data_IF_703870567549
#
_entry.id   IF_703870567549
#
_cell.length_a   1.000
_cell.length_b   1.000
_cell.length_c   1.000
_cell.angle_alpha   90.00
_cell.angle_beta   90.00
_cell.angle_gamma   90.00
#
_symmetry.space_group_name_H-M   'P 1'
#
loop_
_entity.id
_entity.type
_entity.pdbx_description
1 polymer ?
#
# COMPACT_ATOMS: atom_id res chain seq x y z
N UNK A 1 -18.38 3.46 -18.26
CA UNK A 1 -19.51 3.88 -17.08
C UNK A 1 -18.07 3.34 -15.91
N UNK A 2 -18.32 4.92 -14.84
CA UNK A 2 -17.54 4.43 -13.67
C UNK A 2 -17.74 3.76 -12.63
N UNK A 3 -16.82 2.78 -12.55
CA UNK A 3 -16.66 1.56 -11.62
C UNK A 3 -17.55 2.18 -10.18
N UNK A 4 -18.04 1.68 -9.82
CA UNK A 4 -18.76 1.94 -8.06
C UNK A 4 -18.67 1.40 -7.54
N UNK A 5 -17.70 0.93 -7.15
CA UNK A 5 -17.29 -0.58 -6.25
C UNK A 5 -17.80 -0.50 -4.71
N UNK A 6 -18.24 0.71 -4.23
CA UNK A 6 -19.12 0.81 -2.60
C UNK A 6 -20.25 1.49 -3.14
N UNK A 7 -21.30 0.31 -2.18
CA UNK A 7 -23.16 1.13 -1.69
C UNK A 7 -22.95 1.68 -0.67
N UNK A 8 -23.70 3.14 -0.59
CA UNK A 8 -23.91 3.19 1.02
C UNK A 8 -25.21 2.61 1.54
N UNK A 9 -25.22 1.87 2.13
CA UNK A 9 -26.21 0.76 3.00
C UNK A 9 -26.59 1.26 4.69
N UNK A 10 -27.66 2.20 4.60
CA UNK A 10 -27.80 2.78 6.26
C UNK A 10 -29.06 1.64 6.95
N UNK A 11 -28.32 0.76 7.93
CA UNK A 11 -28.70 -0.74 8.24
C UNK A 11 -30.35 0.01 9.24
N UNK A 12 -29.91 0.91 10.01
CA UNK A 12 -31.55 1.75 10.67
C UNK A 12 -32.47 1.10 9.70
N UNK A 13 -32.21 2.41 8.72
CA UNK A 13 -33.51 2.70 7.48
C UNK A 13 -33.48 1.57 7.08
N UNK A 14 -32.75 0.42 6.22
CA UNK A 14 -33.16 -0.55 5.65
C UNK A 14 -34.37 -1.48 6.01
N UNK A 15 -33.57 -1.59 7.79
CA UNK A 15 -34.41 -2.20 8.58
C UNK A 15 -36.11 -2.00 8.69
N UNK A 16 -36.11 -0.77 9.05
CA UNK A 16 -37.00 0.08 9.26
C UNK A 16 -38.25 -0.25 7.99
N UNK A 17 -37.39 -0.11 7.13
CA UNK A 17 -38.44 0.05 5.60
C UNK A 17 -39.11 -1.61 5.09
N UNK A 18 -37.53 -2.75 5.29
CA UNK A 18 -37.77 -4.06 5.26
C UNK A 18 -38.80 -5.14 5.92
N UNK A 19 -39.11 -4.16 7.10
CA UNK A 19 -39.06 -4.83 8.19
C UNK A 19 -40.85 -6.63 8.08
N UNK A 20 -41.38 -6.01 7.02
CA UNK A 20 -42.41 -6.69 6.93
C UNK A 20 -42.07 -7.73 5.39
N UNK A 21 -40.83 -7.86 4.92
CA UNK A 21 -40.80 -8.69 3.80
C UNK A 21 -40.24 -9.88 4.25
N UNK A 22 -40.56 -11.42 3.71
CA UNK A 22 -39.71 -12.65 3.87
C UNK A 22 -38.41 -12.20 3.40
N UNK A 23 -37.60 -13.58 3.40
CA UNK A 23 -36.19 -13.70 3.54
C UNK A 23 -35.76 -13.44 2.25
N UNK A 24 -36.74 -14.25 1.32
CA UNK A 24 -36.53 -14.42 -0.11
C UNK A 24 -36.54 -12.90 -1.01
N UNK A 25 -38.10 -12.14 -0.52
CA UNK A 25 -38.60 -10.83 -0.67
C UNK A 25 -36.66 -10.05 -0.22
N UNK A 26 -36.36 -9.81 0.69
CA UNK A 26 -35.41 -9.36 1.49
C UNK A 26 -33.86 -9.19 -0.02
N UNK A 27 -33.84 -10.68 -0.15
CA UNK A 27 -33.07 -11.29 -1.27
C UNK A 27 -33.12 -10.33 -2.24
N UNK A 28 -34.28 -10.48 -2.77
CA UNK A 28 -34.71 -9.94 -4.34
C UNK A 28 -34.64 -8.35 -4.43
N UNK A 29 -35.07 -7.70 -2.80
CA UNK A 29 -35.30 -6.09 -3.39
C UNK A 29 -33.44 -5.68 -3.10
N UNK A 30 -32.61 -6.91 -1.91
CA UNK A 30 -31.51 -6.32 -2.00
C UNK A 30 -30.39 -6.33 -3.09
N UNK A 31 -30.47 -7.58 -3.85
CA UNK A 31 -29.84 -7.81 -5.40
C UNK A 31 -30.68 -6.60 -6.70
N UNK A 32 -31.58 -6.27 -6.42
CA UNK A 32 -32.41 -5.20 -7.05
C UNK A 32 -31.13 -3.64 -6.82
N UNK A 33 -31.43 -3.38 -5.79
CA UNK A 33 -30.80 -2.19 -5.11
C UNK A 33 -29.21 -2.31 -5.72
N UNK A 34 -28.19 -3.37 -5.77
CA UNK A 34 -27.07 -3.78 -5.98
C UNK A 34 -27.29 -3.53 -7.52
N UNK A 35 -27.62 -3.86 -8.42
CA UNK A 35 -28.23 -3.46 -10.01
C UNK A 35 -28.31 -2.87 -9.97
N UNK A 36 -29.37 -1.69 -9.51
CA UNK A 36 -29.41 -0.50 -9.89
C UNK A 36 -28.19 -0.01 -9.45
N UNK A 37 -27.60 0.20 -8.56
CA UNK A 37 -26.27 1.10 -8.43
C UNK A 37 -25.15 0.97 -9.02
N UNK A 38 -24.99 -0.37 -9.27
CA UNK A 38 -24.11 -0.46 -10.48
C UNK A 38 -24.50 0.01 -12.33
N UNK A 39 -25.62 -0.15 -12.36
CA UNK A 39 -25.86 0.27 -13.88
C UNK A 39 -26.72 1.48 -13.81
N UNK A 40 -26.91 2.19 -13.09
CA UNK A 40 -27.48 3.37 -12.78
C UNK A 40 -29.65 3.18 -13.49
N UNK A 41 -29.72 2.12 -13.02
CA UNK A 41 -31.45 1.63 -13.40
C UNK A 41 -31.55 0.49 -13.25
N UNK A 42 -32.68 0.45 -13.51
CA UNK A 42 -33.61 -1.24 -13.97
C UNK A 42 -34.26 -1.68 -14.84
N UNK A 43 -34.26 -2.81 -15.69
CA UNK A 43 -35.21 -3.30 -16.73
C UNK A 43 -36.38 -3.14 -16.41
N UNK A 44 -37.28 -2.32 -17.50
CA UNK A 44 -38.92 -2.52 -17.05
C UNK A 44 -39.67 -4.08 -16.70
N UNK A 45 -38.62 -4.87 -17.91
CA UNK A 45 -39.10 -6.54 -18.31
C UNK A 45 -39.25 -7.46 -17.23
N UNK A 46 -40.26 -7.76 -16.62
CA UNK A 46 -40.40 -8.75 -15.20
C UNK A 46 -39.60 -10.07 -15.61
N UNK A 47 -39.07 -10.70 -16.84
CA UNK A 47 -38.28 -11.83 -16.78
C UNK A 47 -36.83 -11.21 -16.24
N UNK A 48 -36.22 -9.94 -16.94
CA UNK A 48 -35.11 -9.81 -16.54
C UNK A 48 -35.22 -9.07 -14.91
N UNK A 49 -35.59 -8.77 -14.27
CA UNK A 49 -35.95 -8.70 -13.07
C UNK A 49 -36.03 -10.10 -12.20
N UNK A 50 -36.80 -10.75 -12.55
CA UNK A 50 -36.63 -11.74 -11.89
C UNK A 50 -35.33 -12.65 -11.96
N UNK A 51 -34.44 -12.68 -12.77
CA UNK A 51 -33.28 -12.84 -13.07
C UNK A 51 -32.04 -11.99 -12.13
N UNK A 52 -32.50 -10.86 -12.06
CA UNK A 52 -31.72 -10.20 -11.25
C UNK A 52 -31.56 -10.59 -9.70
N UNK A 53 -33.21 -10.76 -9.06
CA UNK A 53 -33.29 -11.08 -8.18
C UNK A 53 -32.99 -12.35 -8.05
N UNK A 54 -32.44 -13.13 -8.75
CA UNK A 54 -32.38 -14.36 -8.30
C UNK A 54 -33.48 -15.46 -8.24
N UNK A 55 -34.76 -14.91 -8.33
CA UNK A 55 -36.36 -15.69 -8.32
C UNK A 55 -36.30 -16.72 -10.16
N UNK A 56 -36.98 -17.62 -9.59
CA UNK A 56 -37.86 -18.22 -10.71
C UNK A 56 -39.35 -17.19 -11.00
N UNK A 57 -40.25 -17.13 -12.42
CA UNK A 57 -41.04 -16.53 -12.86
C UNK A 57 -42.18 -16.90 -12.44
N UNK A 58 -42.41 -18.10 -10.71
CA UNK A 58 -43.56 -18.14 -10.12
C UNK A 58 -42.99 -17.34 -8.63
N UNK A 59 -41.86 -17.08 -8.16
CA UNK A 59 -41.63 -16.24 -6.88
C UNK A 59 -41.60 -15.58 -7.42
N UNK A 60 -41.43 -14.38 -8.28
CA UNK A 60 -41.14 -13.21 -8.74
C UNK A 60 -42.65 -12.90 -8.75
N UNK A 61 -43.54 -13.68 -9.28
CA UNK A 61 -45.19 -13.25 -9.54
C UNK A 61 -45.67 -13.07 -8.19
N UNK A 62 -44.77 -13.74 -7.51
CA UNK A 62 -45.99 -13.72 -5.82
C UNK A 62 -45.02 -12.01 -5.08
N UNK A 63 -44.13 -11.84 -4.96
CA UNK A 63 -43.25 -10.92 -4.62
C UNK A 63 -43.27 -9.71 -5.14
N UNK A 64 -43.71 -9.68 -6.61
CA UNK A 64 -43.18 -8.46 -7.42
C UNK A 64 -44.09 -7.50 -6.98
N UNK A 65 -45.52 -7.51 -6.42
CA UNK A 65 -46.25 -6.40 -5.87
C UNK A 65 -45.58 -6.26 -4.33
N UNK A 66 -45.00 -6.86 -3.55
CA UNK A 66 -44.50 -6.59 -2.28
C UNK A 66 -42.90 -5.15 -2.68
N UNK A 67 -42.15 -6.29 -3.47
CA UNK A 67 -40.93 -5.22 -4.25
C UNK A 67 -40.94 -4.01 -5.18
N UNK A 68 -42.16 -4.33 -6.14
CA UNK A 68 -42.59 -2.63 -6.66
C UNK A 68 -43.30 -1.66 -5.76
N UNK A 69 -43.38 -1.68 -4.38
CA UNK A 69 -43.89 -0.48 -3.84
C UNK A 69 -42.78 0.33 -2.96
N UNK A 70 -41.59 -0.48 -3.59
CA UNK A 70 -40.21 0.36 -3.28
C UNK A 70 -39.61 1.18 -4.08
N UNK A 71 -40.00 1.27 -5.45
CA UNK A 71 -40.16 1.95 -6.94
C UNK A 71 -41.00 2.68 -7.41
N UNK A 72 -40.37 4.03 -7.80
CA UNK A 72 -41.34 4.96 -8.67
C UNK A 72 -41.88 4.54 -9.98
N UNK A 73 -42.32 4.12 -10.67
CA UNK A 73 -42.71 4.29 -11.79
C UNK A 73 -41.18 3.90 -12.95
N UNK A 74 -41.34 3.07 -14.11
CA UNK A 74 -40.11 2.88 -14.48
C UNK A 74 -39.29 2.78 -13.13
N UNK A 75 -39.37 1.75 -12.50
CA UNK A 75 -38.26 1.08 -11.56
C UNK A 75 -37.28 1.91 -11.10
N UNK A 76 -37.59 3.34 -10.71
CA UNK A 76 -36.75 4.07 -10.24
C UNK A 76 -36.74 4.60 -8.20
N UNK A 77 -35.27 4.79 -7.87
CA UNK A 77 -35.48 4.25 -6.73
C UNK A 77 -34.78 5.74 -5.92
N UNK A 78 -35.54 6.78 -5.27
CA UNK A 78 -35.01 7.94 -4.78
C UNK A 78 -33.86 7.88 -4.50
N UNK A 79 -33.64 7.22 -3.17
CA UNK A 79 -32.52 6.89 -2.44
C UNK A 79 -31.31 6.98 -3.18
N UNK A 80 -31.16 5.95 -3.85
CA UNK A 80 -30.42 5.64 -5.00
C UNK A 80 -30.15 6.57 -6.13
N UNK A 81 -30.68 7.28 -6.56
CA UNK A 81 -30.71 8.02 -7.26
C UNK A 81 -29.96 9.22 -6.65
N UNK A 82 -30.32 9.79 -5.58
CA UNK A 82 -29.78 10.70 -4.62
C UNK A 82 -27.97 10.20 -4.42
N UNK A 83 -27.69 9.12 -3.84
CA UNK A 83 -26.30 8.50 -3.69
C UNK A 83 -25.98 8.93 -4.83
N UNK A 84 -26.02 8.18 -6.41
CA UNK A 84 -25.51 8.33 -7.29
C UNK A 84 -24.97 9.68 -7.54
N UNK A 85 -25.95 10.40 -7.59
CA UNK A 85 -25.90 12.35 -7.95
C UNK A 85 -24.58 12.57 -7.19
N UNK A 86 -24.39 12.14 -6.11
CA UNK A 86 -23.43 12.53 -4.91
C UNK A 86 -22.12 11.68 -5.27
N UNK A 87 -22.27 10.82 -5.35
CA UNK A 87 -20.86 10.36 -6.06
C UNK A 87 -20.70 11.09 -7.60
N UNK A 88 -21.64 11.05 -8.35
CA UNK A 88 -21.33 11.21 -9.67
C UNK A 88 -20.56 13.04 -9.81
N UNK A 89 -21.32 13.82 -8.95
CA UNK A 89 -20.61 15.17 -8.33
C UNK A 89 -19.12 15.87 -7.47
N UNK A 90 -19.25 14.44 -6.92
CA UNK A 90 -17.96 14.16 -6.17
C UNK A 90 -16.82 13.51 -6.84
N UNK A 91 -17.15 12.62 -8.08
CA UNK A 91 -16.32 11.94 -8.75
C UNK A 91 -15.49 13.05 -9.54
N UNK A 92 -16.96 14.06 -10.35
CA UNK A 92 -16.28 15.23 -11.15
C UNK A 92 -15.85 16.15 -10.40
N UNK A 93 -16.13 16.28 -9.24
CA UNK A 93 -14.99 17.20 -8.49
C UNK A 93 -13.38 16.82 -8.43
N UNK A 94 -13.35 15.51 -8.20
CA UNK A 94 -11.65 15.09 -7.90
C UNK A 94 -11.05 14.64 -9.24
N UNK A 95 -12.33 14.85 -10.85
CA UNK A 95 -11.22 14.66 -11.60
C UNK A 95 -10.77 16.22 -12.31
N UNK A 96 -11.72 17.27 -12.19
CA UNK A 96 -11.34 18.30 -11.94
C UNK A 96 -10.13 18.61 -11.43
N UNK A 97 -10.30 18.65 -9.71
CA UNK A 97 -9.07 18.58 -8.90
C UNK A 97 -7.38 18.18 -9.53
N UNK A 98 -7.76 16.68 -9.92
CA UNK A 98 -6.26 15.96 -10.81
C UNK A 98 -5.88 16.54 -12.13
N UNK A 99 -7.23 16.95 -12.78
CA UNK A 99 -6.79 17.90 -13.87
C UNK A 99 -6.02 19.20 -14.15
N UNK A 100 -6.35 19.82 -13.08
CA UNK A 100 -5.68 20.77 -12.23
C UNK A 100 -4.38 20.81 -11.49
N UNK A 101 -4.34 19.49 -11.11
CA UNK A 101 -2.76 19.37 -10.55
C UNK A 101 -1.69 19.06 -11.24
N UNK A 102 -2.59 18.16 -12.52
CA UNK A 102 -1.50 17.62 -13.75
C UNK A 102 -1.17 18.88 -14.48
N UNK A 103 -1.87 19.77 -15.18
CA UNK A 103 -2.10 20.97 -15.62
C UNK A 103 -0.28 21.71 -14.64
N UNK A 104 -0.91 22.15 -13.72
CA UNK A 104 0.08 22.81 -12.60
C UNK A 104 1.12 22.02 -12.86
N UNK A 105 1.51 20.61 -12.62
CA UNK A 105 2.63 19.78 -13.36
C UNK A 105 3.32 20.09 -14.57
N UNK A 106 2.83 19.54 -15.57
CA UNK A 106 3.17 19.88 -16.88
C UNK A 106 3.71 21.47 -17.21
N UNK A 107 2.80 22.12 -16.71
CA UNK A 107 3.54 24.03 -17.30
C UNK A 107 4.38 23.83 -16.26
N UNK A 108 5.06 23.51 -14.85
CA UNK A 108 6.62 23.61 -14.68
C UNK A 108 7.42 22.51 -15.16
N UNK A 109 7.05 21.70 -16.08
CA UNK A 109 8.20 21.02 -16.60
C UNK A 109 8.68 21.49 -18.19
N UNK A 110 7.36 22.32 -18.70
CA UNK A 110 7.67 23.25 -19.95
C UNK A 110 8.80 24.13 -19.34
N UNK A 111 8.69 24.78 -18.14
CA UNK A 111 9.88 26.23 -17.54
C UNK A 111 11.41 25.57 -17.68
N UNK A 112 11.34 23.91 -17.78
CA UNK A 112 12.88 23.32 -17.00
C UNK A 112 13.34 22.41 -18.02
N UNK A 113 12.38 22.18 -19.20
CA UNK A 113 12.91 21.38 -20.38
C UNK A 113 13.19 21.83 -21.61
N UNK A 114 13.34 23.20 -21.46
CA UNK A 114 13.90 23.97 -23.27
C UNK A 114 15.15 23.71 -23.18
N UNK A 115 15.88 22.96 -22.35
CA UNK A 115 17.15 22.99 -22.99
C UNK A 115 17.99 21.15 -22.62
N UNK A 116 17.05 20.43 -23.53
CA UNK A 116 18.39 19.05 -23.97
C UNK A 116 16.90 18.12 -24.63
N UNK A 117 16.73 18.44 -25.92
CA UNK A 117 16.57 17.52 -27.15
C UNK A 117 17.51 17.45 -27.93
N UNK A 118 18.64 17.03 -28.16
CA UNK A 118 19.39 16.52 -28.90
C UNK A 118 20.16 15.30 -28.31
N UNK A 119 19.70 14.33 -29.48
CA UNK A 119 20.72 12.74 -29.13
C UNK A 119 19.69 11.56 -28.72
N UNK A 120 18.77 11.59 -29.68
CA UNK A 120 18.43 10.25 -30.05
C UNK A 120 18.70 9.02 -30.37
N UNK A 121 19.13 7.96 -30.13
CA UNK A 121 20.07 7.07 -30.59
C UNK A 121 18.27 6.05 -31.60
N UNK A 122 19.15 5.57 -33.16
CA UNK A 122 17.60 4.82 -34.06
C UNK A 122 17.54 3.08 -33.06
N UNK A 123 16.16 3.26 -32.99
CA UNK A 123 16.18 1.53 -32.85
C UNK A 123 16.68 0.28 -33.68
N UNK A 124 17.63 -0.33 -33.12
CA UNK A 124 18.10 -1.46 -34.08
C UNK A 124 16.80 -2.64 -33.52
N UNK A 125 16.95 -3.97 -34.44
CA UNK A 125 15.72 -4.69 -34.45
C UNK A 125 16.28 -6.23 -33.75
N UNK A 126 15.83 -7.04 -33.08
CA UNK A 126 15.88 -8.29 -32.92
C UNK A 126 14.77 -9.18 -33.31
N UNK A 127 14.71 -10.21 -33.60
CA UNK A 127 14.42 -10.94 -34.84
C UNK A 127 13.66 -12.48 -34.74
N UNK A 128 12.91 -12.58 -35.52
CA UNK A 128 11.77 -13.94 -35.80
C UNK A 128 12.74 -14.88 -35.36
N UNK A 129 11.88 -15.80 -34.76
CA UNK A 129 11.53 -17.55 -34.92
C UNK A 129 10.38 -17.72 -35.02
N UNK A 130 9.87 -19.04 -35.99
CA UNK A 130 8.89 -19.32 -36.65
C UNK A 130 8.40 -20.71 -36.79
N UNK A 131 7.24 -21.08 -36.65
CA UNK A 131 6.39 -22.75 -36.98
C UNK A 131 6.85 -23.44 -35.23
N UNK A 132 6.01 -24.03 -34.78
CA UNK A 132 4.82 -24.82 -35.40
C UNK A 132 4.75 -25.67 -34.23
N UNK A 133 3.46 -27.00 -34.43
CA UNK A 133 2.31 -27.25 -35.34
C UNK A 133 1.49 -28.41 -34.80
N UNK A 134 0.44 -28.76 -35.44
CA UNK A 134 -0.80 -29.52 -34.91
C UNK A 134 -1.81 -29.29 -33.50
N UNK A 135 -3.05 -29.87 -33.15
CA UNK A 135 -3.51 -30.63 -33.93
C UNK A 135 -3.64 -31.80 -32.39
N UNK A 136 -4.55 -32.46 -32.09
CA UNK A 136 -6.18 -32.54 -32.41
C UNK A 136 -6.95 -32.58 -30.90
N UNK A 137 -8.17 -32.62 -31.61
CA UNK A 137 -9.02 -32.94 -30.76
C UNK A 137 -9.67 -34.43 -30.85
N UNK A 138 -10.10 -35.01 -29.31
CA UNK A 138 -10.83 -35.96 -29.36
C UNK A 138 -11.72 -36.27 -28.47
N UNK A 139 -13.05 -36.16 -28.56
CA UNK A 139 -13.76 -36.74 -27.65
C UNK A 139 -13.87 -38.05 -26.81
N UNK A 140 -14.28 -38.38 -26.17
CA UNK A 140 -15.05 -39.56 -25.32
C UNK A 140 -16.21 -39.37 -24.38
N UNK A 141 -17.05 -39.78 -24.92
CA UNK A 141 -18.13 -40.01 -24.35
C UNK A 141 -18.38 -40.75 -22.95
N UNK A 142 -19.71 -40.85 -22.05
CA UNK A 142 -19.16 -41.40 -20.93
C UNK A 142 -20.28 -42.81 -20.72
N UNK A 143 -19.71 -43.58 -20.22
CA UNK A 143 -20.67 -44.80 -19.65
C UNK A 143 -20.34 -45.50 -18.49
N UNK A 144 -21.34 -46.08 -17.64
CA UNK A 144 -21.83 -45.53 -16.32
C UNK A 144 -21.47 -47.04 -15.51
N UNK A 145 -21.33 -46.39 -13.54
CA UNK A 145 -22.07 -47.39 -12.56
C UNK A 145 -20.65 -48.21 -12.29
N UNK A 146 -19.93 -47.39 -12.15
CA UNK A 146 -18.65 -48.17 -11.32
C UNK A 146 -18.23 -47.39 -10.06
N UNK A 147 -18.30 -47.63 -9.01
CA UNK A 147 -18.36 -47.53 -7.33
C UNK A 147 -17.19 -48.16 -7.08
N UNK A 148 -16.18 -47.65 -6.64
CA UNK A 148 -15.46 -48.24 -5.92
C UNK A 148 -15.66 -47.47 -4.25
N UNK A 149 -14.35 -48.53 -3.34
CA UNK A 149 -14.66 -47.71 -1.77
C UNK A 149 -14.09 -46.27 -1.53
N UNK A 150 -14.90 -45.84 -0.14
CA UNK A 150 -14.20 -44.50 0.21
C UNK A 150 -13.08 -44.23 -0.05
N UNK A 151 -12.62 -43.30 -0.63
CA UNK A 151 -11.34 -42.19 -0.70
C UNK A 151 -11.62 -41.81 0.25
N UNK A 152 -10.21 -40.99 1.01
CA UNK A 152 -10.61 -40.13 2.13
C UNK A 152 -10.63 -38.81 1.53
N UNK A 153 -11.35 -37.96 2.73
CA UNK A 153 -11.85 -36.77 1.67
C UNK A 153 -10.68 -35.86 1.73
N UNK A 154 -11.10 -34.92 0.24
CA UNK A 154 -10.09 -34.29 0.24
C UNK A 154 -9.96 -33.17 0.92
N UNK A 155 -9.06 -32.89 1.32
CA UNK A 155 -8.38 -31.52 2.09
C UNK A 155 -8.96 -30.49 1.61
N UNK A 156 -9.21 -29.49 1.92
CA UNK A 156 -10.31 -27.99 1.97
C UNK A 156 -9.14 -27.78 1.10
N UNK A 157 -9.48 -26.75 0.04
CA UNK A 157 -8.52 -25.70 -1.42
C UNK A 157 -7.92 -24.63 0.20
N UNK A 158 -6.97 -25.01 0.56
CA UNK A 158 -5.91 -23.96 0.76
C UNK A 158 -6.61 -22.55 1.15
N UNK A 159 -6.72 -21.71 2.23
CA UNK A 159 -7.27 -20.46 2.85
C UNK A 159 -6.17 -19.55 2.18
N UNK A 160 -7.27 -18.53 1.34
CA UNK A 160 -5.76 -17.68 0.67
C UNK A 160 -5.56 -16.99 1.42
N UNK A 161 -4.06 -16.78 0.96
CA UNK A 161 -2.72 -16.43 1.85
C UNK A 161 -3.03 -14.87 2.07
N UNK A 162 -2.91 -14.68 3.28
CA UNK A 162 -2.97 -13.29 4.15
C UNK A 162 -2.11 -12.31 2.62
N UNK A 163 -2.96 -11.28 2.54
CA UNK A 163 -1.89 -10.00 1.74
C UNK A 163 -0.94 -9.38 2.24
N UNK A 164 -1.34 -9.76 3.80
CA UNK A 164 0.30 -9.17 4.21
C UNK A 164 0.70 -10.49 5.24
N UNK A 165 1.91 -10.44 4.72
CA UNK A 165 3.06 -11.31 5.48
C UNK A 165 3.07 -11.53 7.45
N UNK A 166 3.25 -12.42 8.04
CA UNK A 166 3.84 -12.64 9.15
C UNK A 166 5.00 -11.68 9.54
N UNK A 167 6.02 -11.48 8.66
CA UNK A 167 7.20 -10.68 8.60
C UNK A 167 6.86 -9.51 8.47
N UNK A 168 6.05 -8.43 7.77
CA UNK A 168 5.27 -7.40 7.53
C UNK A 168 4.41 -7.15 9.13
N UNK A 169 4.09 -8.41 9.84
CA UNK A 169 3.26 -7.66 11.05
C UNK A 169 4.34 -7.65 12.07
N UNK A 170 5.46 -8.71 12.16
CA UNK A 170 6.28 -8.47 13.00
C UNK A 170 7.26 -7.30 13.37
N UNK A 171 7.57 -6.71 12.11
CA UNK A 171 8.52 -5.34 11.58
C UNK A 171 7.61 -4.51 11.86
N UNK A 172 6.38 -4.69 11.54
CA UNK A 172 5.34 -3.01 11.80
C UNK A 172 5.65 -3.30 13.75
N UNK A 173 5.63 -4.15 14.94
CA UNK A 173 5.38 -4.14 16.26
C UNK A 173 6.89 -3.65 16.27
N UNK A 174 7.40 -3.85 15.84
CA UNK A 174 8.93 -3.84 16.14
C UNK A 174 8.99 -1.74 15.78
N UNK A 175 8.89 -1.27 14.56
CA UNK A 175 8.71 -0.06 14.51
C UNK A 175 7.77 0.80 15.56
N UNK A 176 6.65 0.21 16.16
CA UNK A 176 5.78 0.29 17.16
C UNK A 176 6.38 0.45 18.50
N UNK A 177 7.21 -0.39 18.80
CA UNK A 177 8.38 -0.45 19.78
C UNK A 177 9.38 0.51 19.67
N UNK A 178 10.05 1.18 18.18
CA UNK A 178 11.06 2.18 18.45
C UNK A 178 10.82 3.41 18.73
N UNK A 179 9.51 3.64 18.22
CA UNK A 179 8.41 4.38 18.13
C UNK A 179 7.96 4.99 19.52
N UNK A 180 7.95 4.28 20.67
CA UNK A 180 7.46 4.08 21.74
C UNK A 180 6.09 3.70 21.68
N UNK A 181 5.17 3.89 20.90
CA UNK A 181 3.62 3.47 20.50
C UNK A 181 3.36 2.07 20.66
N UNK A 182 2.32 1.68 21.83
CA UNK A 182 1.85 0.28 21.93
C UNK A 182 1.21 -0.55 20.77
N UNK A 183 1.51 -1.96 20.43
CA UNK A 183 0.83 -2.56 19.90
C UNK A 183 -0.24 -2.88 19.96
N UNK A 184 -1.60 -2.86 19.80
CA UNK A 184 -2.39 -3.45 19.84
C UNK A 184 -4.01 -2.57 19.88
N UNK A 185 -4.59 -2.98 21.08
CA UNK A 185 -6.20 -1.86 21.41
C UNK A 185 -5.76 -0.32 21.10
N UNK A 186 -4.52 -0.05 22.00
CA UNK A 186 -3.84 1.48 22.45
C UNK A 186 -3.43 2.29 21.06
N UNK A 187 -3.05 1.34 20.08
CA UNK A 187 -2.29 1.27 18.51
C UNK A 187 -3.02 3.01 18.65
N UNK A 188 -2.22 4.31 18.20
CA UNK A 188 -2.54 5.35 17.44
C UNK A 188 -3.59 5.49 16.10
N UNK A 189 -4.62 5.96 15.68
CA UNK A 189 -5.01 6.21 14.43
C UNK A 189 -3.67 6.14 12.94
N UNK A 190 -3.29 6.85 12.87
CA UNK A 190 -1.94 7.32 12.11
C UNK A 190 -0.93 5.79 12.06
N UNK A 191 -0.89 5.01 12.85
CA UNK A 191 -0.46 3.48 13.31
C UNK A 191 -1.56 2.79 12.60
N UNK A 192 -2.71 2.23 12.74
CA UNK A 192 -4.00 1.60 12.35
C UNK A 192 -3.14 1.08 10.62
N UNK A 193 -2.98 -0.35 10.85
CA UNK A 193 -2.58 -0.54 9.42
C UNK A 193 -0.55 -0.39 8.70
N UNK A 194 -0.16 -0.26 9.89
CA UNK A 194 1.31 -0.32 10.35
C UNK A 194 1.96 -1.08 8.94
N UNK A 195 1.25 -2.47 9.21
CA UNK A 195 1.84 -3.64 8.36
C UNK A 195 1.92 -4.00 7.05
N UNK A 196 0.05 -3.38 6.61
CA UNK A 196 -0.21 -2.94 5.25
C UNK A 196 1.25 -1.82 4.42
N UNK A 197 1.73 -1.08 5.12
CA UNK A 197 2.66 -0.05 4.71
C UNK A 197 3.96 -0.80 4.77
N UNK A 198 4.47 -1.20 5.71
CA UNK A 198 5.53 -2.21 5.67
C UNK A 198 5.28 -3.50 4.85
N UNK A 199 4.49 -3.88 4.50
CA UNK A 199 4.61 -5.05 3.42
C UNK A 199 5.08 -4.39 1.91
N UNK A 200 3.98 -3.10 1.88
CA UNK A 200 4.83 -2.15 0.52
C UNK A 200 5.84 -2.07 -0.04
N UNK A 201 7.02 -1.93 1.69
CA UNK A 201 7.89 -1.53 1.51
C UNK A 201 8.69 -2.66 1.30
N UNK A 202 8.42 -3.94 2.03
CA UNK A 202 9.14 -5.40 1.79
C UNK A 202 9.31 -5.53 0.72
N UNK A 203 7.36 -5.44 -0.65
CA UNK A 203 7.65 -5.33 -1.71
C UNK A 203 8.00 -4.58 -3.24
N UNK A 204 8.72 -3.75 -2.39
CA UNK A 204 9.72 -2.60 -3.23
C UNK A 204 10.83 -3.42 -3.31
N UNK A 205 11.72 -4.25 -2.75
CA UNK A 205 13.05 -4.35 -2.13
C UNK A 205 13.73 -3.85 -0.72
N UNK A 206 12.96 -2.89 0.03
CA UNK A 206 13.44 -2.53 1.29
C UNK A 206 13.87 -3.66 2.43
N UNK A 207 14.73 -3.97 2.82
CA UNK A 207 14.94 -4.93 3.70
C UNK A 207 14.80 -4.27 5.07
N UNK A 208 14.26 -5.60 5.54
CA UNK A 208 13.97 -5.37 7.43
C UNK A 208 15.82 -4.45 8.23
N UNK A 209 16.47 -4.80 7.72
CA UNK A 209 17.26 -3.92 8.35
C UNK A 209 17.74 -2.93 8.33
N UNK A 210 17.33 -2.52 6.63
CA UNK A 210 17.35 -1.06 5.98
C UNK A 210 16.36 -0.49 7.16
N UNK A 211 15.22 -0.43 6.95
CA UNK A 211 14.11 -0.29 8.00
C UNK A 211 14.26 0.18 9.29
N UNK A 212 14.82 -0.94 9.63
CA UNK A 212 15.17 -0.75 11.36
C UNK A 212 16.29 0.20 11.37
N UNK A 213 17.28 -0.03 11.20
CA UNK A 213 18.03 1.70 10.98
C UNK A 213 17.75 2.65 10.62
N UNK A 214 17.15 2.69 9.91
CA UNK A 214 16.67 4.02 9.26
C UNK A 214 15.27 4.32 10.52
N UNK A 215 14.09 3.71 11.03
CA UNK A 215 14.09 4.05 12.35
C UNK A 215 14.15 4.36 13.82
N UNK A 216 15.29 3.77 13.91
CA UNK A 216 16.16 4.07 15.14
C UNK A 216 17.00 5.55 14.86
N UNK A 217 17.33 6.17 13.53
CA UNK A 217 18.21 6.41 13.42
C UNK A 217 17.13 8.14 13.16
N UNK A 218 16.15 7.89 12.97
CA UNK A 218 14.88 9.01 13.18
C UNK A 218 14.80 9.14 14.73
N UNK A 219 14.29 8.46 15.23
CA UNK A 219 13.98 8.37 16.54
C UNK A 219 14.69 8.77 17.71
N UNK A 220 16.29 8.38 17.50
CA UNK A 220 18.02 9.18 18.11
C UNK A 220 17.52 10.87 17.82
N UNK A 221 16.63 11.07 16.73
CA UNK A 221 17.41 12.81 16.37
C UNK A 221 16.07 13.58 16.88
N UNK A 222 15.22 12.43 17.50
CA UNK A 222 13.32 13.33 17.69
C UNK A 222 13.35 13.64 19.25
N UNK A 223 13.40 14.95 19.40
CA UNK A 223 12.72 15.54 20.50
C UNK A 223 11.78 15.35 21.10
N UNK A 224 10.40 15.82 20.03
CA UNK A 224 9.16 15.78 20.86
C UNK A 224 8.81 14.24 20.50
N UNK A 225 7.10 13.83 21.20
CA UNK A 225 6.67 12.90 21.49
C UNK A 225 6.23 12.12 20.18
N UNK A 226 6.25 10.72 20.30
CA UNK A 226 5.87 9.97 19.61
C UNK A 226 5.29 10.11 17.96
N UNK A 227 6.03 9.24 16.78
CA UNK A 227 5.38 9.81 15.17
C UNK A 227 3.82 9.81 15.52
N UNK A 228 3.15 10.45 14.55
CA UNK A 228 1.88 10.34 14.24
C UNK A 228 1.54 9.40 13.29
N UNK A 229 2.40 8.42 13.06
CA UNK A 229 2.23 7.42 12.39
C UNK A 229 3.44 6.85 11.34
N UNK A 230 3.52 5.58 10.93
CA UNK A 230 4.74 4.84 10.20
C UNK A 230 5.20 5.50 9.09
N UNK A 231 4.77 6.59 8.07
CA UNK A 231 5.06 6.90 7.45
C UNK A 231 6.15 8.25 7.74
N UNK A 232 6.20 8.66 8.92
CA UNK A 232 7.44 9.31 9.02
C UNK A 232 9.04 8.97 9.33
N UNK A 233 9.02 7.56 9.05
CA UNK A 233 9.84 6.95 8.88
C UNK A 233 10.45 6.86 7.72
N UNK A 234 9.66 6.51 6.27
CA UNK A 234 9.66 6.35 5.05
C UNK A 234 11.61 7.59 4.59
N UNK A 235 11.40 8.96 4.73
CA UNK A 235 12.34 9.76 4.36
C UNK A 235 13.83 9.50 4.88
N UNK A 236 13.97 8.70 6.01
CA UNK A 236 15.23 8.53 6.63
C UNK A 236 15.46 6.83 6.13
N UNK A 237 14.77 5.96 6.53
CA UNK A 237 14.66 4.38 5.39
C UNK A 237 15.30 4.83 3.96
N UNK A 238 14.62 5.21 3.02
CA UNK A 238 14.77 5.66 1.74
C UNK A 238 16.59 6.63 2.12
N UNK A 239 16.90 6.77 2.95
CA UNK A 239 18.43 7.39 2.98
C UNK A 239 19.42 6.16 2.99
N UNK A 240 18.85 5.55 4.03
CA UNK A 240 19.75 4.44 4.52
C UNK A 240 19.84 3.38 3.31
N UNK A 241 18.67 3.05 2.64
CA UNK A 241 19.37 2.34 1.33
C UNK A 241 19.79 3.01 0.33
N UNK A 242 19.89 4.60 0.17
CA UNK A 242 20.16 4.82 -1.04
C UNK A 242 21.87 5.03 -0.61
N UNK A 243 22.28 4.73 1.21
CA UNK A 243 23.59 4.90 1.26
C UNK A 243 24.04 3.64 1.15
N UNK A 244 23.35 2.44 1.46
CA UNK A 244 23.89 1.05 1.32
C UNK A 244 23.87 0.61 -0.37
N UNK A 245 23.62 1.68 -1.15
CA UNK A 245 23.43 1.26 -2.51
C UNK A 245 24.64 1.70 -3.01
N UNK A 246 25.45 3.03 -2.57
CA UNK A 246 26.89 3.26 -2.70
C UNK A 246 27.64 2.45 -3.25
N UNK A 247 28.31 2.27 -4.25
CA UNK A 247 29.57 1.45 -4.85
C UNK A 247 31.09 2.17 -3.73
N UNK A 248 31.43 1.03 -3.17
CA UNK A 248 32.91 0.98 -2.02
C UNK A 248 33.51 1.81 -2.95
N UNK A 249 34.64 3.04 -2.61
CA UNK A 249 35.12 4.14 -3.11
C UNK A 249 36.49 3.16 -2.84
N UNK A 250 37.13 3.14 -4.54
CA UNK A 250 38.46 2.33 -5.05
C UNK A 250 39.82 3.26 -3.85
N UNK A 251 40.22 1.69 -3.32
CA UNK A 251 41.28 1.73 -2.38
C UNK A 251 42.57 1.90 -3.44
N UNK A 252 42.94 3.28 -3.87
CA UNK A 252 44.43 3.15 -4.30
C UNK A 252 45.29 3.30 -3.35
N UNK A 253 45.91 1.86 -3.51
CA UNK A 253 47.11 1.88 -2.98
C UNK A 253 48.46 2.22 -2.88
N UNK A 254 48.50 3.54 -2.62
CA UNK A 254 49.90 4.22 -2.84
C UNK A 254 51.06 3.43 -2.56
N UNK A 255 52.17 3.60 -3.27
CA UNK A 255 53.52 2.47 -3.13
C UNK A 255 54.15 3.41 -2.07
N UNK A 256 54.59 2.24 -1.19
CA UNK A 256 55.54 3.07 -0.37
C UNK A 256 57.00 3.79 -0.64
N UNK A 257 57.18 5.11 -0.42
CA UNK A 257 58.01 5.96 -0.47
C UNK A 257 59.42 5.48 0.36
N UNK A 258 60.39 4.57 -0.01
CA UNK A 258 61.70 4.54 0.83
C UNK A 258 62.48 5.80 0.30
N UNK A 259 62.25 6.68 2.29
CA UNK A 259 63.48 7.80 2.18
C UNK A 259 64.63 7.26 2.94
N UNK A 260 65.55 7.19 2.12
CA UNK A 260 66.78 7.31 2.21
C UNK A 260 67.57 8.78 3.20
N UNK A 261 67.52 8.69 3.87
CA UNK A 261 68.40 9.72 4.72
C UNK A 261 69.77 10.18 5.13
N UNK A 262 70.23 10.84 4.24
CA UNK A 262 72.04 11.37 4.20
C UNK A 262 71.72 11.86 5.91
N UNK A 263 72.83 11.41 6.21
CA UNK A 263 73.42 11.93 8.06
C UNK A 263 74.36 12.90 7.94
N UNK A 264 73.88 13.66 7.98
CA UNK A 264 74.78 15.24 8.22
C UNK A 264 73.97 16.62 8.62
N UNK A 265 73.77 16.96 9.40
CA UNK A 265 73.35 17.92 10.03
C UNK A 265 73.26 18.62 11.48
N UNK A 266 74.12 18.99 11.69
CA UNK A 266 74.52 19.92 13.33
C UNK A 266 73.51 19.73 14.40
N UNK A 267 74.06 19.46 15.82
CA UNK A 267 73.05 19.36 16.94
C UNK A 267 73.74 21.28 17.39
N UNK A 268 72.04 21.83 17.33
CA UNK A 268 72.65 23.10 18.51
C UNK A 268 71.57 23.29 19.69
N UNK A 269 72.62 23.93 20.67
CA UNK A 269 72.37 23.44 21.72
C UNK A 269 71.44 25.13 22.58
N UNK A 270 70.32 25.07 23.05
CA UNK A 270 69.64 26.15 23.38
C UNK A 270 68.23 25.27 24.06
N UNK A 271 68.10 25.20 25.66
CA UNK A 271 67.61 26.36 26.78
C UNK A 271 65.87 26.67 25.87
N UNK A 272 65.34 26.65 26.42
CA UNK A 272 65.49 26.17 28.34
C UNK A 272 63.34 27.01 28.41
N UNK A 273 63.14 26.47 29.45
CA UNK A 273 61.59 26.72 29.73
C UNK A 273 60.16 26.37 29.35
N UNK A 274 59.69 25.71 30.02
CA UNK A 274 57.98 25.53 29.38
C UNK A 274 57.01 24.48 29.83
N UNK A 275 57.84 23.93 30.68
CA UNK A 275 56.69 22.34 31.12
C UNK A 275 56.91 22.38 32.57
N UNK A 276 55.88 22.95 33.44
CA UNK A 276 55.48 22.68 34.43
C UNK A 276 54.31 23.69 35.24
N UNK A 277 53.84 24.01 34.79
CA UNK A 277 52.69 25.22 35.14
C UNK A 277 51.68 25.01 35.45
N UNK A 278 50.69 24.14 34.78
CA UNK A 278 49.57 23.37 34.77
C UNK A 278 48.43 22.17 35.61
N UNK A 279 49.55 21.45 36.43
CA UNK A 279 49.17 20.24 36.71
C UNK A 279 49.19 20.68 38.60
N UNK A 280 49.07 21.68 38.63
CA UNK A 280 48.73 22.16 40.63
C UNK A 280 47.80 22.35 40.46
N UNK A 281 46.68 22.88 39.49
CA UNK A 281 45.69 23.72 40.18
C UNK A 281 44.28 22.73 40.45
N UNK A 282 44.80 21.82 40.46
CA UNK A 282 43.45 20.70 41.04
C UNK A 282 43.35 19.82 42.51
N UNK A 283 44.49 20.20 42.92
CA UNK A 283 44.70 19.51 44.58
C UNK A 283 44.07 20.49 45.47
N UNK A 284 43.82 21.17 45.63
CA UNK A 284 43.72 22.51 46.49
C UNK A 284 42.45 23.28 46.70
N UNK A 285 41.39 22.25 46.21
CA UNK A 285 39.79 22.97 46.60
C UNK A 285 38.73 21.70 47.60
N UNK A 286 39.85 20.87 47.89
CA UNK A 286 39.01 19.65 48.21
C UNK A 286 39.20 19.61 49.96
N UNK A 287 39.38 20.32 50.56
CA UNK A 287 39.35 20.32 52.50
C UNK A 287 39.52 21.86 52.60
N UNK A 288 38.65 22.57 53.62
CA UNK A 288 38.04 22.44 54.12
C UNK A 288 37.02 23.48 54.89
N UNK A 289 35.85 23.76 54.97
CA UNK A 289 35.59 24.51 56.27
C UNK A 289 34.27 25.68 55.86
N UNK A 290 33.52 25.35 56.15
CA UNK A 290 31.53 25.93 56.01
C UNK A 290 30.61 25.01 56.35
#
# INVERSE_FOLDING_TARGET
MMARPWMPLYIADYRADTSHLDAAEHGAYLLLIMHYWTTGGLPGDDRQLARIACMTAAEWRRARLTIAAFFDPGWRHKRIDRELARVDETSSKYAERAKKAASKRWSKQDDKHASSMLGAPEPQPHPEKNGGDGGDAQARDPDPLGRPEPAQEPALPAQPASLITPEAHALADELAAIAGVGAGPDTPPGWCGAAHRVQAWLSRGWTRDAVLIGARASMARKRDGPPGGVGYFEPAIAREIAAQAKPIPEVVTLPAKTIHGDPHGSYRQGRGDGFAAIAAHYAARATGGG
#
